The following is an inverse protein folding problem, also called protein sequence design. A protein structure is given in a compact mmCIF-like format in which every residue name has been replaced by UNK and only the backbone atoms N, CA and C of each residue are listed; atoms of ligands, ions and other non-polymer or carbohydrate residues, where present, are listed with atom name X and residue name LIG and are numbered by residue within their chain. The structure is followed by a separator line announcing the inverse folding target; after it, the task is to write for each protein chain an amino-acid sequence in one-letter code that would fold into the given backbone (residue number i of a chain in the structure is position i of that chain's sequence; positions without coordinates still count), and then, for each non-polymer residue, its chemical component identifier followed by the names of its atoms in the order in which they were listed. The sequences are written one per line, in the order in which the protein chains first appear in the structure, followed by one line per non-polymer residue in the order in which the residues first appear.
data_IF_777688526932
#
_entry.id   IF_777688526932
#
_cell.length_a   1.000
_cell.length_b   1.000
_cell.length_c   1.000
_cell.angle_alpha   90.00
_cell.angle_beta   90.00
_cell.angle_gamma   90.00
#
_symmetry.space_group_name_H-M   'P 1'
#
loop_
_entity.id
_entity.type
_entity.pdbx_description
1 polymer ?
#
# COMPACT_ATOMS: atom_id res chain seq x y z
N UNK A 1 -31.75 37.75 23.57
CA UNK A 1 -31.41 39.27 23.11
C UNK A 1 -30.24 39.26 24.06
N UNK A 2 -29.60 40.01 22.37
CA UNK A 2 -27.79 40.60 23.36
C UNK A 2 -26.72 39.66 24.27
N UNK A 3 -25.73 39.60 23.56
CA UNK A 3 -24.69 40.42 23.15
C UNK A 3 -23.73 40.95 24.01
N UNK A 4 -22.57 41.41 23.53
CA UNK A 4 -21.26 41.84 23.89
C UNK A 4 -20.73 41.27 25.12
N UNK A 5 -19.64 40.62 25.01
CA UNK A 5 -17.82 41.70 24.34
C UNK A 5 -17.30 41.88 25.66
N UNK A 6 -16.11 41.75 25.84
CA UNK A 6 -14.76 42.37 26.48
C UNK A 6 -14.47 42.44 27.83
N UNK A 7 -13.33 41.34 28.39
CA UNK A 7 -11.70 41.49 27.65
C UNK A 7 -11.66 42.84 28.95
N UNK A 8 -10.51 42.31 29.43
CA UNK A 8 -9.47 42.87 30.44
C UNK A 8 -8.19 41.66 30.44
N UNK A 9 -6.90 41.76 30.03
CA UNK A 9 -5.64 41.48 30.19
C UNK A 9 -4.98 41.90 31.49
N UNK A 10 -4.34 41.09 32.37
CA UNK A 10 -3.37 40.82 33.05
C UNK A 10 -2.68 39.60 33.76
N UNK A 11 -1.09 39.89 33.10
CA UNK A 11 -0.14 40.66 33.34
C UNK A 11 0.67 40.56 34.92
N UNK A 12 1.22 39.52 34.92
CA UNK A 12 1.46 39.17 35.97
C UNK A 12 3.02 39.31 36.04
N UNK A 13 3.10 40.41 36.97
CA UNK A 13 4.27 40.65 37.65
C UNK A 13 4.91 40.31 39.29
N UNK A 14 6.11 39.83 39.21
CA UNK A 14 6.37 39.55 40.29
C UNK A 14 7.56 40.53 40.41
N UNK A 15 7.24 41.17 41.96
CA UNK A 15 8.61 40.93 42.73
C UNK A 15 8.46 42.25 44.14
N UNK A 16 9.39 41.93 44.92
CA UNK A 16 8.56 41.50 46.76
C UNK A 16 8.88 42.50 47.91
N UNK A 17 8.62 42.42 48.89
CA UNK A 17 8.68 42.66 50.08
C UNK A 17 7.45 43.35 51.16
N UNK A 18 7.43 43.33 52.06
CA UNK A 18 7.00 43.60 53.51
C UNK A 18 5.93 43.65 53.97
N UNK A 19 5.47 43.17 54.99
CA UNK A 19 5.36 43.54 56.50
C UNK A 19 3.87 43.80 57.19
N UNK A 20 3.30 43.00 58.14
CA UNK A 20 2.76 42.79 59.43
C UNK A 20 0.83 42.94 58.96
N UNK A 21 0.64 41.70 59.93
CA UNK A 21 -0.06 41.39 60.90
C UNK A 21 -1.49 41.69 61.31
N UNK A 22 -2.20 41.24 62.23
CA UNK A 22 -3.70 41.16 62.33
C UNK A 22 -4.88 41.53 61.68
N UNK A 23 -5.81 40.92 61.62
CA UNK A 23 -6.19 39.42 62.89
C UNK A 23 -7.87 39.41 62.79
N UNK A 24 -8.42 38.01 62.69
CA UNK A 24 -9.69 37.53 63.46
C UNK A 24 -10.76 37.43 61.95
N UNK A 25 -11.57 36.23 61.93
CA UNK A 25 -13.14 35.93 61.95
C UNK A 25 -13.00 34.98 60.85
N UNK A 26 -13.11 33.68 61.30
CA UNK A 26 -13.48 32.55 60.63
C UNK A 26 -14.88 32.30 59.97
N UNK A 27 -15.51 31.30 59.34
CA UNK A 27 -14.29 29.77 58.82
C UNK A 27 -14.45 29.65 57.69
N UNK A 28 -13.87 28.39 56.94
CA UNK A 28 -14.39 26.72 55.89
C UNK A 28 -13.42 26.25 55.52
N UNK A 29 -12.80 25.51 56.29
CA UNK A 29 -12.41 23.99 55.97
C UNK A 29 -11.03 24.02 54.69
N UNK A 30 -10.10 23.54 54.72
CA UNK A 30 -9.08 22.60 53.80
C UNK A 30 -7.61 22.38 53.86
N UNK A 31 -7.47 21.02 55.15
CA UNK A 31 -6.67 20.38 55.00
C UNK A 31 -4.84 20.40 53.89
N UNK A 32 -3.75 21.20 55.09
CA UNK A 32 -2.55 20.12 54.69
C UNK A 32 -1.61 20.53 53.60
N UNK A 33 -0.83 21.33 53.51
CA UNK A 33 0.88 21.69 53.53
C UNK A 33 1.50 20.26 52.39
N UNK A 34 2.00 20.08 51.35
CA UNK A 34 3.09 19.35 50.47
C UNK A 34 4.44 18.98 50.68
N UNK A 35 4.96 18.81 49.54
CA UNK A 35 5.86 17.63 49.43
C UNK A 35 7.48 17.47 50.35
N UNK A 36 8.11 16.34 49.64
CA UNK A 36 9.24 15.90 49.82
C UNK A 36 9.99 14.77 49.43
N UNK A 37 10.50 13.97 48.13
CA UNK A 37 10.74 14.16 47.13
C UNK A 37 11.35 12.89 46.65
N UNK A 38 11.20 12.13 45.79
CA UNK A 38 12.34 11.32 44.68
C UNK A 38 11.55 10.57 43.73
N UNK A 39 11.53 10.91 42.57
CA UNK A 39 12.47 11.10 41.64
C UNK A 39 12.40 9.69 40.24
N UNK A 40 11.65 9.60 39.85
CA UNK A 40 11.81 8.39 38.37
C UNK A 40 12.13 9.07 37.17
N UNK A 41 12.44 8.84 36.13
CA UNK A 41 13.37 9.62 35.32
C UNK A 41 12.67 9.99 33.81
N UNK A 42 13.28 11.17 33.00
CA UNK A 42 12.48 11.77 32.31
C UNK A 42 11.28 11.31 31.41
N UNK A 43 10.35 11.99 30.80
CA UNK A 43 9.37 12.04 29.98
C UNK A 43 9.68 11.69 28.62
N UNK A 44 9.64 10.89 27.81
CA UNK A 44 9.32 10.85 26.45
C UNK A 44 8.56 12.50 26.27
N UNK A 45 8.73 13.52 25.29
CA UNK A 45 8.24 14.88 25.05
C UNK A 45 6.54 14.31 25.00
N UNK A 46 5.72 14.79 25.95
CA UNK A 46 4.44 14.91 25.91
C UNK A 46 3.60 15.23 24.89
N UNK A 47 4.29 16.31 24.00
CA UNK A 47 4.24 17.10 22.96
C UNK A 47 3.98 15.95 21.93
N UNK A 48 4.60 15.43 21.44
CA UNK A 48 4.49 14.70 20.63
C UNK A 48 3.48 13.17 20.60
N UNK A 49 3.18 13.08 21.77
CA UNK A 49 1.88 11.89 22.19
C UNK A 49 0.72 12.35 21.56
N UNK A 50 0.62 13.98 22.15
CA UNK A 50 -0.43 14.21 21.86
C UNK A 50 -0.48 14.67 20.45
N UNK A 51 0.36 15.20 19.80
CA UNK A 51 0.22 15.75 18.02
C UNK A 51 0.03 14.48 17.35
N UNK A 52 0.35 13.37 17.59
CA UNK A 52 0.18 11.91 17.48
C UNK A 52 -1.21 10.97 17.49
N UNK A 53 -1.74 11.54 18.74
CA UNK A 53 -3.39 11.72 18.97
C UNK A 53 -4.07 12.12 17.79
N UNK A 54 -3.95 13.47 17.85
CA UNK A 54 -4.43 14.63 17.07
C UNK A 54 -4.74 14.17 15.62
N UNK A 55 -3.04 13.52 14.99
CA UNK A 55 -3.11 13.26 13.73
C UNK A 55 -4.02 12.35 13.22
N UNK A 56 -3.56 10.81 14.36
CA UNK A 56 -4.43 9.78 14.54
C UNK A 56 -5.77 9.92 14.45
N UNK A 57 -6.32 10.93 15.45
CA UNK A 57 -7.57 11.47 15.08
C UNK A 57 -7.92 11.99 13.39
N UNK A 58 -7.23 12.77 13.25
CA UNK A 58 -7.35 13.20 11.92
C UNK A 58 -7.62 12.25 10.60
N UNK A 59 -6.87 11.54 10.57
CA UNK A 59 -6.61 10.11 10.02
C UNK A 59 -7.44 9.43 10.40
N UNK A 60 -8.75 9.54 10.82
CA UNK A 60 -9.70 9.19 11.93
C UNK A 60 -10.69 9.36 11.05
N UNK A 61 -11.11 10.50 10.84
CA UNK A 61 -12.14 11.49 10.20
C UNK A 61 -12.03 11.81 8.91
N UNK A 62 -10.62 11.91 8.49
CA UNK A 62 -10.56 12.02 6.53
C UNK A 62 -11.69 10.77 5.92
N UNK A 63 -12.37 11.27 5.35
CA UNK A 63 -13.48 10.81 4.98
C UNK A 63 -12.91 11.54 3.04
N UNK A 64 -12.34 10.68 2.13
CA UNK A 64 -11.97 11.32 0.70
C UNK A 64 -13.09 10.99 0.25
N UNK A 65 -13.56 12.52 -0.10
CA UNK A 65 -14.22 13.11 -1.38
C UNK A 65 -13.65 12.43 -2.61
N UNK A 66 -14.82 11.62 -3.12
CA UNK A 66 -14.27 11.15 -4.82
C UNK A 66 -14.42 12.91 -5.69
N UNK A 67 -15.41 13.67 -5.36
CA UNK A 67 -15.08 15.03 -6.31
C UNK A 67 -14.21 15.55 -6.15
N UNK A 68 -13.13 15.45 -5.19
CA UNK A 68 -12.15 16.38 -4.81
C UNK A 68 -10.81 16.40 -5.98
N UNK A 69 -10.16 17.06 -6.75
CA UNK A 69 -9.45 17.06 -7.79
C UNK A 69 -8.53 16.23 -7.17
N UNK A 70 -8.04 16.01 -5.85
CA UNK A 70 -6.85 15.24 -4.97
C UNK A 70 -7.23 13.70 -5.36
N UNK A 71 -8.32 13.19 -5.43
CA UNK A 71 -8.39 11.89 -5.38
C UNK A 71 -8.35 11.48 -7.11
N UNK A 72 -8.37 12.17 -7.72
CA UNK A 72 -8.51 11.84 -9.22
C UNK A 72 -6.90 11.89 -9.54
N UNK A 73 -6.23 12.70 -8.66
CA UNK A 73 -4.65 12.47 -8.91
C UNK A 73 -3.98 11.15 -8.59
N UNK A 74 -4.52 10.72 -7.14
CA UNK A 74 -4.20 9.96 -6.64
C UNK A 74 -4.57 8.47 -7.36
N UNK A 75 -5.73 8.24 -7.92
CA UNK A 75 -5.98 7.21 -9.22
C UNK A 75 -5.44 7.40 -9.85
N UNK A 76 -4.81 8.46 -10.68
CA UNK A 76 -4.01 8.04 -11.58
C UNK A 76 -2.11 7.74 -11.22
N UNK A 77 -2.06 7.85 -9.88
CA UNK A 77 -0.78 7.50 -9.66
C UNK A 77 -0.64 5.72 -9.52
N UNK A 78 -1.71 5.13 -8.89
CA UNK A 78 -2.12 4.01 -8.65
C UNK A 78 -2.17 3.24 -10.16
N UNK A 79 -2.78 3.58 -11.04
CA UNK A 79 -3.36 3.26 -12.54
C UNK A 79 -1.97 3.11 -13.12
N UNK A 80 -1.16 4.38 -12.85
CA UNK A 80 0.71 4.22 -13.28
C UNK A 80 1.14 3.18 -13.09
N UNK A 81 1.16 3.15 -11.78
CA UNK A 81 1.76 1.98 -11.47
C UNK A 81 1.71 0.30 -11.60
N UNK A 82 -0.42 0.48 -11.89
CA UNK A 82 -0.64 -0.79 -12.34
C UNK A 82 -0.19 -1.11 -13.60
N UNK A 83 0.07 -0.05 -14.80
CA UNK A 83 0.25 -0.21 -15.87
C UNK A 83 1.52 -0.51 -15.68
N UNK A 84 2.70 -0.17 -15.26
CA UNK A 84 4.06 -0.39 -14.97
C UNK A 84 4.34 -1.81 -14.65
N UNK A 85 3.62 -2.57 -13.48
CA UNK A 85 3.58 -3.50 -13.23
C UNK A 85 2.71 -4.46 -14.14
N UNK A 86 1.99 -4.73 -15.22
CA UNK A 86 1.77 -4.91 -16.65
C UNK A 86 2.65 -5.60 -17.57
N UNK A 87 3.65 -4.37 -17.62
CA UNK A 87 4.37 -4.65 -18.32
C UNK A 87 5.86 -5.33 -17.92
N UNK A 88 6.03 -4.12 -16.60
CA UNK A 88 7.50 -4.70 -16.34
C UNK A 88 7.50 -6.44 -15.52
N UNK A 89 6.29 -6.82 -14.97
CA UNK A 89 6.57 -7.91 -14.52
C UNK A 89 6.09 -9.12 -15.34
N UNK A 90 5.48 -9.43 -16.61
CA UNK A 90 5.93 -10.61 -17.58
C UNK A 90 7.35 -10.18 -18.18
N UNK A 91 7.84 -9.23 -18.79
CA UNK A 91 9.05 -9.02 -18.97
C UNK A 91 10.32 -9.62 -18.08
N UNK A 92 10.19 -9.63 -16.41
CA UNK A 92 10.83 -10.31 -15.44
C UNK A 92 10.88 -11.23 -15.80
N UNK A 93 9.90 -12.06 -15.84
CA UNK A 93 9.62 -13.71 -15.92
C UNK A 93 10.01 -13.99 -17.30
N UNK A 94 9.98 -13.46 -18.09
CA UNK A 94 10.72 -13.77 -19.52
C UNK A 94 11.73 -14.05 -19.52
N UNK A 95 12.59 -12.73 -18.95
CA UNK A 95 13.77 -12.18 -19.72
C UNK A 95 14.64 -12.12 -17.80
N UNK A 96 15.31 -13.46 -17.44
CA UNK A 96 15.92 -13.28 -16.20
C UNK A 96 17.07 -12.57 -15.78
N UNK A 97 18.10 -12.39 -17.76
CA UNK A 97 18.80 -11.37 -17.35
C UNK A 97 19.04 -9.91 -16.74
N UNK A 98 17.97 -9.49 -17.00
CA UNK A 98 17.26 -7.82 -16.53
C UNK A 98 17.23 -8.00 -15.10
N UNK A 99 16.53 -9.17 -14.59
CA UNK A 99 16.88 -9.12 -12.42
C UNK A 99 17.90 -9.51 -12.24
N UNK A 100 18.64 -9.56 -12.96
CA UNK A 100 20.30 -9.91 -12.40
C UNK A 100 21.00 -8.75 -12.57
N UNK A 101 20.85 -8.23 -13.22
CA UNK A 101 22.06 -6.98 -13.67
C UNK A 101 21.75 -6.05 -12.36
N UNK A 102 20.37 -5.21 -12.15
CA UNK A 102 20.18 -4.74 -11.13
C UNK A 102 18.89 -4.75 -9.78
N UNK A 103 19.33 -6.20 -9.18
CA UNK A 103 18.88 -6.55 -8.74
C UNK A 103 17.99 -5.93 -7.27
N UNK A 104 18.98 -4.86 -6.47
CA UNK A 104 18.38 -4.00 -5.18
C UNK A 104 17.61 -3.36 -5.70
N UNK A 105 17.88 -2.56 -6.96
CA UNK A 105 16.94 -1.47 -7.89
C UNK A 105 15.61 -1.69 -7.96
N UNK A 106 15.59 -2.90 -8.58
CA UNK A 106 14.19 -3.71 -8.73
C UNK A 106 13.39 -3.79 -7.66
N UNK A 107 14.00 -4.71 -6.56
CA UNK A 107 13.31 -4.87 -5.29
C UNK A 107 12.84 -3.18 -4.55
N UNK A 108 13.86 -2.72 -4.58
CA UNK A 108 13.40 -1.01 -3.92
C UNK A 108 11.74 -0.94 -4.66
N UNK A 109 11.88 -0.38 -5.73
CA UNK A 109 10.44 -0.21 -6.60
C UNK A 109 9.61 -1.01 -6.71
N UNK A 110 9.76 -2.88 -6.40
CA UNK A 110 8.73 -3.56 -6.17
C UNK A 110 7.80 -3.09 -4.70
N UNK A 111 8.89 -2.57 -4.09
CA UNK A 111 8.21 -2.10 -2.39
C UNK A 111 7.78 -0.93 -2.48
N UNK A 112 8.20 0.02 -2.92
CA UNK A 112 7.11 1.42 -3.21
C UNK A 112 6.05 0.98 -3.70
N UNK A 113 5.96 0.15 -4.63
CA UNK A 113 4.74 0.03 -5.30
C UNK A 113 3.85 -0.58 -4.46
N UNK A 114 4.35 -1.92 -3.85
CA UNK A 114 3.51 -2.62 -2.52
C UNK A 114 3.07 -1.16 -1.67
N UNK A 115 3.62 -0.34 -1.45
CA UNK A 115 3.30 0.68 -0.20
C UNK A 115 2.12 1.72 -1.01
N UNK A 116 2.16 1.67 -2.43
CA UNK A 116 1.17 2.20 -2.74
C UNK A 116 -0.07 1.42 -2.62
N UNK A 117 0.02 0.54 -3.40
CA UNK A 117 -1.13 -0.59 -3.05
C UNK A 117 -1.88 -0.57 -1.45
N UNK A 118 -0.97 -0.66 -0.75
CA UNK A 118 -1.43 -0.97 0.62
C UNK A 118 -2.27 0.59 1.21
N UNK A 119 -1.96 1.68 0.61
CA UNK A 119 -2.07 3.17 0.68
C UNK A 119 -3.56 3.27 -0.07
N UNK A 120 -3.81 2.92 -1.32
CA UNK A 120 -4.84 2.34 -2.00
C UNK A 120 -5.88 1.73 -1.56
N UNK A 121 -5.71 0.83 -0.92
CA UNK A 121 -6.60 -0.02 -0.11
C UNK A 121 -6.94 1.01 1.48
N UNK A 122 -6.46 1.18 1.64
CA UNK A 122 -6.57 2.51 3.07
C UNK A 122 -7.38 3.53 2.30
N UNK A 123 -7.10 4.13 1.17
CA UNK A 123 -7.63 5.27 0.67
C UNK A 123 -9.12 4.94 0.08
N UNK A 124 -9.47 3.51 -0.71
CA UNK A 124 -10.43 2.65 -0.65
C UNK A 124 -11.59 2.65 0.39
N UNK A 125 -11.49 1.99 1.57
CA UNK A 125 -11.82 1.65 2.44
C UNK A 125 -12.36 3.58 3.42
N UNK A 126 -11.67 4.33 3.06
CA UNK A 126 -12.10 5.60 3.15
C UNK A 126 -12.57 6.93 2.52
N UNK A 127 -12.64 6.45 1.23
CA UNK A 127 -13.76 6.91 0.29
C UNK A 127 -15.21 7.13 0.19
N UNK A 128 -15.48 8.00 0.13
CA UNK A 128 -17.28 8.41 0.38
C UNK A 128 -17.96 7.69 -0.63
N UNK A 129 -18.65 7.09 -0.66
CA UNK A 129 -20.04 6.47 -1.50
C UNK A 129 -21.63 7.61 -1.55
N UNK A 130 -21.91 7.90 -2.98
CA UNK A 130 -23.21 8.57 -2.33
C UNK A 130 -24.49 7.09 -2.53
N UNK A 131 -24.81 7.48 -1.05
CA UNK A 131 -26.29 7.23 -0.72
C UNK A 131 -27.92 8.14 -1.46
N UNK A 132 -28.45 7.59 -2.13
CA UNK A 132 -29.41 8.48 -2.39
C UNK A 132 -29.28 10.10 -3.05
N UNK A 133 -27.69 10.56 -2.94
CA UNK A 133 -27.61 11.69 -3.45
C UNK A 133 -26.57 12.38 -2.15
N UNK A 134 -26.70 11.83 -1.25
CA UNK A 134 -26.06 12.48 0.14
C UNK A 134 -24.69 11.71 0.43
N UNK A 135 -23.28 12.00 0.90
CA UNK A 135 -22.04 11.66 0.84
C UNK A 135 -22.40 11.26 2.31
N UNK A 136 -22.44 10.04 2.32
CA UNK A 136 -22.26 9.12 3.72
C UNK A 136 -20.86 9.51 3.64
N UNK A 137 -20.35 9.81 5.18
CA UNK A 137 -18.83 10.25 5.77
C UNK A 137 -18.98 9.46 6.85
N UNK A 138 -19.84 8.86 7.25
CA UNK A 138 -19.38 7.44 8.24
C UNK A 138 -18.82 6.26 8.37
N UNK A 139 -17.53 5.91 8.86
CA UNK A 139 -16.11 5.45 8.48
C UNK A 139 -16.63 3.85 8.96
N UNK A 140 -17.59 3.77 10.09
CA UNK A 140 -18.22 2.07 10.15
C UNK A 140 -19.02 1.61 8.93
N UNK A 141 -19.97 2.82 8.55
CA UNK A 141 -20.77 2.05 7.62
C UNK A 141 -19.77 1.89 6.12
N UNK A 142 -19.04 2.97 5.95
CA UNK A 142 -18.17 3.15 4.32
C UNK A 142 -16.87 1.54 4.31
N UNK A 143 -16.72 1.32 5.95
CA UNK A 143 -16.16 -0.16 5.75
C UNK A 143 -16.36 -1.02 5.50
N UNK A 144 -18.13 -0.99 6.00
CA UNK A 144 -18.68 -2.31 6.07
C UNK A 144 -19.52 -2.12 4.65
N UNK A 145 -19.62 -1.14 3.95
CA UNK A 145 -19.79 -1.24 2.63
C UNK A 145 -18.97 -1.49 1.42
N UNK A 146 -17.63 -0.93 1.92
CA UNK A 146 -16.53 -1.55 1.32
C UNK A 146 -16.48 -3.20 0.87
N UNK A 147 -16.41 -3.93 2.66
CA UNK A 147 -15.96 -5.33 2.55
C UNK A 147 -17.05 -6.06 1.76
N UNK A 148 -18.20 -5.41 1.52
CA UNK A 148 -19.10 -6.21 0.90
C UNK A 148 -19.48 -6.02 -0.67
N UNK A 149 -18.70 -4.96 -1.01
CA UNK A 149 -18.05 -4.83 -2.71
C UNK A 149 -17.17 -6.07 -2.78
N UNK A 150 -17.58 -6.51 -4.33
CA UNK A 150 -16.99 -7.26 -5.21
C UNK A 150 -15.30 -6.85 -5.37
N UNK A 151 -15.00 -5.52 -5.53
CA UNK A 151 -13.94 -4.95 -5.66
C UNK A 151 -12.81 -5.28 -4.27
N UNK A 152 -12.89 -5.13 -3.03
CA UNK A 152 -12.74 -5.27 -2.18
C UNK A 152 -11.86 -7.21 -2.20
N UNK A 153 -12.78 -8.19 -2.81
CA UNK A 153 -12.35 -9.19 -3.03
C UNK A 153 -10.79 -9.57 -4.32
N UNK A 154 -11.29 -8.62 -5.14
CA UNK A 154 -9.83 -8.37 -5.96
C UNK A 154 -8.90 -7.44 -5.06
N UNK A 155 -8.82 -6.39 -4.25
CA UNK A 155 -7.80 -6.25 -3.38
C UNK A 155 -7.16 -7.15 -2.24
N UNK A 156 -7.88 -7.73 -1.76
CA UNK A 156 -7.36 -9.12 -1.29
C UNK A 156 -6.70 -9.64 -1.72
N UNK A 157 -7.20 -10.75 -3.06
CA UNK A 157 -6.28 -11.33 -4.03
C UNK A 157 -4.99 -10.60 -4.75
N UNK A 158 -5.04 -9.44 -4.94
CA UNK A 158 -3.91 -8.40 -5.05
C UNK A 158 -2.91 -8.55 -3.83
N UNK A 159 -3.18 -8.46 -2.69
CA UNK A 159 -2.39 -8.36 -1.69
C UNK A 159 -1.94 -9.38 -0.96
N UNK A 160 -2.70 -11.11 -0.72
CA UNK A 160 -2.72 -12.24 -0.72
C UNK A 160 -0.83 -12.66 -0.19
N UNK A 161 -0.58 -12.30 1.12
CA UNK A 161 0.74 -12.54 1.10
C UNK A 161 1.29 -13.72 0.68
N UNK A 162 2.16 -13.64 -0.74
CA UNK A 162 2.57 -14.36 -1.59
C UNK A 162 3.60 -15.45 -0.87
N UNK A 163 4.22 -14.79 0.42
CA UNK A 163 4.81 -15.15 1.35
C UNK A 163 4.51 -16.80 1.76
N UNK A 164 3.17 -17.25 1.90
CA UNK A 164 3.22 -18.68 2.04
C UNK A 164 3.79 -19.42 0.95
N UNK A 165 4.03 -19.13 -0.22
CA UNK A 165 4.34 -19.75 -1.37
C UNK A 165 6.10 -19.72 -1.14
N UNK A 166 6.30 -18.42 -0.71
CA UNK A 166 8.16 -18.09 -0.20
C UNK A 166 8.37 -19.36 0.89
N UNK A 167 7.72 -19.48 1.89
CA UNK A 167 8.06 -20.48 2.83
C UNK A 167 8.13 -21.92 2.50
N UNK A 168 8.05 -22.08 1.38
CA UNK A 168 8.64 -23.88 0.32
C UNK A 168 9.67 -23.57 -0.68
N UNK A 169 10.91 -24.18 0.17
CA UNK A 169 12.14 -23.78 -0.49
C UNK A 169 12.25 -24.08 -2.01
N UNK A 170 11.12 -25.05 -2.33
CA UNK A 170 10.84 -25.66 -3.33
C UNK A 170 10.42 -24.73 -5.00
N UNK A 171 10.05 -23.66 -4.20
CA UNK A 171 9.35 -22.75 -4.65
C UNK A 171 10.38 -21.36 -5.32
N UNK A 172 11.15 -21.02 -4.59
CA UNK A 172 11.84 -20.44 -5.11
C UNK A 172 12.46 -19.66 -6.08
N UNK A 173 12.78 -20.16 -7.43
CA UNK A 173 12.36 -19.82 -9.06
C UNK A 173 11.17 -20.11 -9.23
N UNK A 174 10.45 -19.93 -9.21
CA UNK A 174 8.60 -19.29 -9.06
C UNK A 174 8.59 -18.41 -8.41
N UNK A 175 9.40 -17.29 -7.84
CA UNK A 175 8.78 -15.83 -7.54
C UNK A 175 8.87 -15.14 -7.97
N UNK A 176 8.82 -15.07 -9.67
CA UNK A 176 8.83 -14.22 -10.46
C UNK A 176 7.22 -14.27 -10.85
N UNK A 177 6.88 -15.89 -10.88
CA UNK A 177 5.16 -16.03 -11.71
C UNK A 177 4.19 -15.39 -9.91
N UNK A 178 4.61 -15.34 -8.41
CA UNK A 178 4.02 -15.50 -7.55
C UNK A 178 3.65 -14.10 -7.46
N UNK A 179 4.29 -13.19 -8.42
CA UNK A 179 4.35 -11.37 -8.21
C UNK A 179 3.36 -11.33 -9.01
N UNK A 180 2.71 -12.31 -10.15
CA UNK A 180 1.54 -11.45 -11.09
C UNK A 180 0.11 -11.39 -10.20
N UNK A 181 0.11 -11.98 -9.16
CA UNK A 181 -0.87 -12.11 -8.74
C UNK A 181 -1.47 -10.19 -8.36
N UNK A 182 -0.51 -9.35 -8.65
CA UNK A 182 -0.76 -7.95 -8.61
C UNK A 182 -1.37 -7.54 -9.84
N UNK A 183 -1.27 -8.16 -10.59
CA UNK A 183 -2.06 -7.73 -12.28
C UNK A 183 -3.36 -8.08 -11.88
N UNK A 184 -4.25 -8.60 -10.85
CA UNK A 184 -5.42 -8.36 -10.29
C UNK A 184 -6.20 -6.81 -10.18
N UNK A 185 -5.14 -6.24 -9.92
CA UNK A 185 -5.28 -4.70 -9.76
C UNK A 185 -5.59 -3.92 -10.65
N UNK A 186 -5.70 -4.57 -11.96
CA UNK A 186 -5.80 -3.90 -13.55
C UNK A 186 -7.66 -3.33 -13.28
N UNK A 187 -8.66 -3.53 -12.40
CA UNK A 187 -9.82 -3.11 -12.45
C UNK A 187 -9.82 -1.61 -11.91
N UNK A 188 -8.50 -1.16 -11.38
CA UNK A 188 -8.46 0.31 -11.03
C UNK A 188 -7.64 1.27 -12.00
N UNK A 189 -7.51 0.45 -12.81
CA UNK A 189 -7.07 0.72 -14.00
C UNK A 189 -8.11 1.42 -14.94
N UNK A 190 -9.25 0.41 -14.95
CA UNK A 190 -10.61 0.73 -15.98
C UNK A 190 -11.35 1.75 -15.00
N UNK A 191 -11.02 1.72 -13.93
CA UNK A 191 -11.49 3.01 -13.06
C UNK A 191 -11.31 4.42 -13.23
N UNK A 192 -10.11 4.48 -13.76
CA UNK A 192 -9.43 5.53 -14.21
C UNK A 192 -10.07 6.17 -15.45
N UNK A 193 -9.57 5.34 -16.37
CA UNK A 193 -10.37 5.40 -17.61
C UNK A 193 -11.56 6.01 -17.87
N UNK A 194 -12.71 5.34 -17.20
CA UNK A 194 -13.67 5.71 -16.94
C UNK A 194 -14.06 7.01 -16.32
N UNK A 195 -13.10 7.56 -15.77
CA UNK A 195 -13.23 9.30 -14.51
C UNK A 195 -12.66 10.09 -16.08
N UNK A 196 -11.63 9.44 -16.56
CA UNK A 196 -10.80 10.21 -17.39
C UNK A 196 -11.87 10.84 -18.88
N UNK A 197 -12.43 9.96 -18.71
CA UNK A 197 -13.55 9.98 -20.14
C UNK A 197 -14.65 10.67 -20.15
N UNK A 198 -15.21 10.84 -18.91
CA UNK A 198 -15.83 11.74 -18.06
C UNK A 198 -15.41 13.46 -18.15
N UNK A 199 -13.87 13.63 -18.00
CA UNK A 199 -13.52 14.80 -17.89
C UNK A 199 -12.92 15.41 -19.21
N UNK A 200 -12.61 14.50 -20.11
CA UNK A 200 -11.61 15.08 -21.03
C UNK A 200 -12.72 15.85 -22.25
N UNK A 201 -12.29 17.20 -22.68
CA UNK A 201 -12.91 17.42 -23.76
C UNK A 201 -13.06 16.91 -24.57
N UNK A 202 -12.01 15.68 -25.76
CA UNK A 202 -12.32 15.41 -26.62
C UNK A 202 -12.37 13.67 -26.59
N UNK A 203 -13.39 13.08 -26.10
CA UNK A 203 -13.56 12.03 -26.11
C UNK A 203 -13.18 10.42 -26.99
N UNK A 204 -13.41 11.26 -28.18
CA UNK A 204 -13.05 10.14 -29.02
C UNK A 204 -11.56 9.84 -29.37
N UNK A 205 -10.94 11.33 -29.18
CA UNK A 205 -9.12 10.55 -29.37
C UNK A 205 -8.90 9.66 -27.68
N UNK A 206 -9.17 10.36 -26.50
CA UNK A 206 -9.14 9.20 -25.59
C UNK A 206 -9.16 8.20 -25.74
N UNK A 207 -10.57 7.81 -26.22
CA UNK A 207 -11.55 6.19 -26.56
C UNK A 207 -10.32 5.52 -27.25
N UNK A 208 -10.03 6.07 -28.21
CA UNK A 208 -8.81 5.11 -29.01
C UNK A 208 -7.60 5.30 -28.76
N UNK A 209 -7.01 6.08 -27.48
CA UNK A 209 -6.13 6.08 -26.92
C UNK A 209 -6.08 4.59 -26.31
N UNK A 210 -7.06 4.60 -25.45
CA UNK A 210 -6.68 3.74 -24.10
C UNK A 210 -7.51 2.20 -25.45
N UNK A 211 -7.92 2.21 -25.98
CA UNK A 211 -7.89 0.71 -26.79
C UNK A 211 -6.61 0.82 -27.14
N UNK A 212 -6.05 1.45 -28.33
CA UNK A 212 -4.47 1.23 -28.38
C UNK A 212 -3.67 0.94 -27.26
N UNK A 213 -3.71 1.78 -26.36
CA UNK A 213 -2.81 1.37 -24.75
C UNK A 213 -3.19 -0.77 -24.55
N UNK A 214 -4.51 -0.55 -24.25
CA UNK A 214 -4.74 -1.92 -24.06
C UNK A 214 -4.22 -2.91 -25.07
N UNK A 215 -4.18 -2.55 -26.10
CA UNK A 215 -3.67 -3.64 -27.17
C UNK A 215 -2.06 -3.92 -27.45
N UNK A 216 -1.55 -2.97 -26.93
CA UNK A 216 0.25 -2.86 -26.98
C UNK A 216 0.54 -3.96 -25.65
N UNK A 217 -0.16 -3.44 -24.78
CA UNK A 217 0.22 -4.20 -23.29
C UNK A 217 -0.26 -5.91 -23.52
N UNK A 218 -1.32 -5.95 -24.45
CA UNK A 218 -1.65 -7.26 -24.69
C UNK A 218 -1.14 -8.13 -25.61
N UNK A 219 -0.29 -7.40 -26.51
CA UNK A 219 0.99 -7.83 -27.81
C UNK A 219 2.02 -8.23 -27.16
N UNK A 220 2.39 -7.35 -25.97
CA UNK A 220 3.65 -7.28 -24.81
C UNK A 220 3.56 -8.43 -24.21
N UNK A 221 1.76 -8.70 -23.32
CA UNK A 221 1.67 -10.22 -22.88
C UNK A 221 1.77 -11.11 -23.45
N UNK A 222 1.36 -11.38 -24.69
CA UNK A 222 2.07 -12.72 -25.75
C UNK A 222 2.97 -12.73 -25.95
N UNK A 223 3.90 -11.79 -26.16
CA UNK A 223 4.96 -12.14 -26.70
C UNK A 223 5.66 -12.69 -25.57
N UNK A 224 5.81 -12.35 -24.14
CA UNK A 224 6.63 -12.45 -23.17
C UNK A 224 6.04 -13.61 -22.62
N UNK A 225 4.79 -14.25 -22.50
CA UNK A 225 4.23 -15.81 -22.41
C UNK A 225 5.14 -16.68 -23.76
N UNK A 226 5.01 -16.58 -25.07
CA UNK A 226 5.56 -16.96 -25.90
C UNK A 226 7.08 -17.34 -25.85
N UNK A 227 7.75 -16.29 -25.34
CA UNK A 227 9.03 -17.04 -24.79
C UNK A 227 9.17 -17.25 -23.67
N UNK A 228 8.68 -17.27 -22.71
CA UNK A 228 8.67 -18.08 -21.74
C UNK A 228 8.24 -19.22 -21.39
N UNK A 229 7.29 -19.79 -22.32
CA UNK A 229 6.77 -21.14 -23.11
C UNK A 229 7.89 -21.85 -24.20
N UNK A 230 8.78 -21.26 -24.43
CA UNK A 230 9.61 -21.56 -25.42
C UNK A 230 10.74 -22.10 -24.91
N UNK A 231 11.09 -21.12 -23.81
CA UNK A 231 12.41 -21.36 -22.75
C UNK A 231 12.04 -22.65 -21.72
N UNK A 232 10.79 -22.70 -21.06
CA UNK A 232 10.40 -23.79 -20.26
C UNK A 232 10.50 -25.05 -21.09
N UNK A 233 9.89 -25.56 -22.53
CA UNK A 233 10.23 -26.11 -23.36
C UNK A 233 11.17 -26.71 -23.39
N UNK A 234 12.63 -26.03 -24.08
CA UNK A 234 13.70 -25.86 -24.73
C UNK A 234 14.35 -26.52 -23.41
N UNK A 235 14.11 -26.41 -22.12
CA UNK A 235 14.95 -26.84 -20.59
C UNK A 235 14.46 -28.36 -20.58
N UNK A 236 12.96 -28.61 -20.86
CA UNK A 236 12.76 -29.43 -20.95
C UNK A 236 13.51 -30.51 -21.33
N UNK A 237 13.50 -30.54 -23.13
CA UNK A 237 14.44 -31.37 -24.11
C UNK A 237 15.52 -31.48 -23.65
N UNK A 238 16.18 -30.72 -22.86
CA UNK A 238 17.50 -30.07 -22.27
C UNK A 238 17.95 -31.38 -20.93
N UNK A 239 16.94 -31.25 -20.54
CA UNK A 239 17.08 -32.54 -18.87
C UNK A 239 16.56 -33.74 -19.55
N UNK A 240 15.93 -34.50 -20.54
CA UNK A 240 15.30 -35.19 -21.01
C UNK A 240 16.65 -35.96 -22.05
N UNK A 241 17.44 -35.10 -22.78
CA UNK A 241 18.41 -35.57 -23.35
C UNK A 241 19.76 -35.80 -22.59
N UNK A 242 19.77 -35.13 -21.60
CA UNK A 242 21.41 -34.93 -20.66
C UNK A 242 20.80 -36.45 -19.53
N UNK A 243 19.36 -36.82 -19.25
CA UNK A 243 19.40 -37.69 -18.74
C UNK A 243 19.18 -39.30 -19.52
N UNK A 244 18.60 -39.28 -20.46
CA UNK A 244 19.03 -40.26 -21.59
C UNK A 244 20.98 -40.74 -22.05
N UNK A 245 21.84 -39.51 -21.84
CA UNK A 245 23.04 -39.72 -21.85
C UNK A 245 23.75 -40.45 -20.80
N UNK A 246 23.37 -39.86 -19.53
CA UNK A 246 23.77 -40.48 -18.18
C UNK A 246 23.29 -42.23 -18.20
N UNK A 247 21.79 -41.94 -18.53
CA UNK A 247 21.72 -43.70 -18.35
C UNK A 247 22.15 -44.58 -19.29
N UNK A 248 22.77 -44.22 -20.83
CA UNK A 248 23.13 -44.83 -21.24
C UNK A 248 24.62 -44.56 -20.92
N UNK A 249 25.45 -44.07 -20.54
CA UNK A 249 26.49 -44.26 -20.05
C UNK A 249 27.12 -45.01 -18.70
N UNK A 250 26.13 -45.28 -17.92
CA UNK A 250 25.57 -46.03 -16.43
C UNK A 250 25.64 -47.10 -16.88
N UNK A 251 25.15 -47.39 -18.29
CA UNK A 251 24.87 -49.08 -18.58
C UNK A 251 26.16 -49.85 -19.34
N UNK A 252 26.88 -48.73 -20.00
CA UNK A 252 28.06 -49.03 -20.68
C UNK A 252 28.75 -49.38 -19.81
N UNK A 253 29.15 -48.68 -18.52
CA UNK A 253 29.79 -48.75 -17.03
C UNK A 253 29.68 -50.22 -16.75
N UNK A 254 28.22 -50.48 -16.19
CA UNK A 254 27.91 -51.57 -15.47
C UNK A 254 28.46 -52.83 -16.14
N UNK A 255 28.37 -52.62 -17.77
CA UNK A 255 28.27 -53.84 -18.50
C UNK A 255 30.23 -54.13 -18.67
N UNK A 256 30.40 -53.33 -18.68
CA UNK A 256 32.20 -53.56 -18.53
C UNK A 256 32.83 -54.08 -17.09
N UNK A 257 32.12 -53.75 -16.02
CA UNK A 257 32.35 -54.49 -14.67
C UNK A 257 31.80 -55.84 -14.31
N UNK A 258 31.07 -56.08 -15.21
CA UNK A 258 30.55 -57.71 -14.96
C UNK A 258 31.31 -58.52 -15.63
N UNK A 259 32.10 -58.19 -16.90
CA UNK A 259 33.22 -58.85 -17.98
C UNK A 259 34.64 -58.50 -16.96
N UNK A 260 34.69 -58.16 -16.14
CA UNK A 260 36.36 -58.11 -15.40
C UNK A 260 35.83 -58.96 -14.54
#
# INVERSE_FOLDING_TARGET
MSGCWKCKRAGVKFDPLDVENTGEGTPVANDDVKPNKEEAPESCPEKNRITCKYLIQQLRSLVIDTSKSGYYYWLGVVSATVLYNAIVLPMRSAFTQFHEMCHILWMFIDYVIDLVYLADIFVGARTGYLDQGLLVRDVMELRKAYIKRRDFIWDILAIIPTDLLYLIPSLHHYAAWVRLNRLFKIYRFFEFVDRTETRTNRPNIFRISNLTMNIMVLIHLNACIYFGFSKATVLTLLKDENRRECNDTARITLDKSIFV
#
